data_IF_566114748877
#
_entry.id   IF_566114748877
#
_cell.length_a   1.000
_cell.length_b   1.000
_cell.length_c   1.000
_cell.angle_alpha   90.00
_cell.angle_beta   90.00
_cell.angle_gamma   90.00
#
_symmetry.space_group_name_H-M   'P 1'
#
loop_
_entity.id
_entity.type
_entity.pdbx_description
1 polymer ?
#
# COMPACT_ATOMS: atom_id res chain seq x y z
N UNK A 1 -8.22 -1.84 -10.90
CA UNK A 1 -7.44 -1.06 -9.98
C UNK A 1 -7.24 -1.90 -8.47
N UNK A 2 -6.27 -2.88 -8.49
CA UNK A 2 -6.31 -4.03 -7.14
C UNK A 2 -5.36 -3.35 -6.05
N UNK A 3 -5.80 -3.16 -4.71
CA UNK A 3 -5.61 -2.53 -3.94
C UNK A 3 -5.60 -3.27 -2.42
N UNK A 4 -4.27 -3.26 -1.78
CA UNK A 4 -4.61 -4.15 -0.50
C UNK A 4 -4.37 -3.30 0.44
N UNK A 5 -4.58 -3.46 1.52
CA UNK A 5 -3.80 -3.31 2.77
C UNK A 5 -2.62 -4.03 3.85
N UNK A 6 -1.65 -3.39 3.75
CA UNK A 6 -0.52 -3.82 4.29
C UNK A 6 -1.01 -3.82 6.00
N UNK A 7 -0.41 -5.02 6.70
CA UNK A 7 -0.68 -5.47 8.33
C UNK A 7 0.83 -4.75 8.69
N UNK A 8 0.77 -3.49 8.82
CA UNK A 8 1.78 -2.83 9.38
C UNK A 8 2.30 -2.43 10.96
N UNK A 9 1.46 -3.06 11.66
CA UNK A 9 1.37 -3.38 13.00
C UNK A 9 2.34 -4.60 13.30
N UNK A 10 2.35 -5.33 12.20
CA UNK A 10 2.90 -6.78 12.13
C UNK A 10 4.38 -6.92 11.48
N UNK A 11 4.49 -5.81 10.57
CA UNK A 11 5.76 -5.26 10.09
C UNK A 11 6.85 -4.68 10.53
N UNK A 12 8.21 -4.96 10.22
CA UNK A 12 9.19 -4.58 11.25
C UNK A 12 9.93 -3.14 9.86
N UNK A 13 9.10 -2.71 8.68
CA UNK A 13 9.36 -2.01 7.59
C UNK A 13 7.95 -1.31 7.81
N UNK A 14 8.18 0.00 7.09
CA UNK A 14 6.70 0.80 6.78
C UNK A 14 6.44 0.48 5.05
N UNK A 15 5.36 1.38 4.92
CA UNK A 15 4.95 1.12 3.31
C UNK A 15 6.13 1.47 2.70
N UNK A 16 6.75 2.67 2.67
CA UNK A 16 7.55 3.26 1.56
C UNK A 16 8.62 2.65 1.48
N UNK A 17 9.20 1.44 2.27
CA UNK A 17 10.29 0.32 3.01
C UNK A 17 9.52 -0.54 1.93
N UNK A 18 8.27 -1.00 2.18
CA UNK A 18 7.60 -2.17 1.17
C UNK A 18 7.74 -2.03 -0.21
N UNK A 19 7.44 -0.60 -0.36
CA UNK A 19 7.02 -0.37 -1.81
C UNK A 19 8.31 -0.39 -2.61
N UNK A 20 9.48 0.16 -1.69
CA UNK A 20 10.96 0.39 -2.47
C UNK A 20 11.32 -1.43 -2.82
N UNK A 21 11.51 -2.28 -1.67
CA UNK A 21 11.81 -3.64 -1.51
C UNK A 21 10.82 -4.74 -2.83
N UNK A 22 9.59 -3.89 -3.35
CA UNK A 22 8.78 -4.62 -4.59
C UNK A 22 9.44 -4.03 -5.35
N UNK A 23 9.83 -2.87 -5.63
CA UNK A 23 10.56 -2.23 -6.74
C UNK A 23 11.94 -3.32 -6.97
N UNK A 24 12.65 -3.32 -6.05
CA UNK A 24 13.36 -3.93 -6.25
C UNK A 24 13.69 -5.47 -7.16
N UNK A 25 12.46 -5.81 -6.70
CA UNK A 25 12.02 -6.83 -7.10
C UNK A 25 11.49 -6.85 -8.83
N UNK A 26 11.18 -5.59 -9.27
CA UNK A 26 10.90 -5.10 -10.34
C UNK A 26 9.17 -5.07 -10.60
N UNK A 27 8.79 -5.39 -9.23
CA UNK A 27 7.32 -4.52 -9.32
C UNK A 27 6.94 -3.73 -8.43
N UNK A 28 6.42 -2.56 -9.40
CA UNK A 28 6.02 -1.78 -9.16
C UNK A 28 4.86 -1.41 -8.28
N UNK A 29 4.32 -0.70 -7.50
CA UNK A 29 3.07 -0.35 -6.54
C UNK A 29 2.90 1.33 -6.34
N UNK A 30 1.60 1.49 -6.13
CA UNK A 30 1.20 2.65 -6.24
C UNK A 30 0.22 2.85 -4.53
N UNK A 31 0.21 4.19 -4.53
CA UNK A 31 -0.75 4.72 -3.93
C UNK A 31 -2.25 5.73 -4.20
N UNK A 32 -3.39 4.78 -3.59
CA UNK A 32 -4.37 5.35 -3.83
C UNK A 32 -5.24 5.17 -2.59
N UNK A 33 -5.59 5.67 -1.87
CA UNK A 33 -5.38 7.35 -1.88
C UNK A 33 -5.35 7.90 -0.73
N UNK A 34 -4.31 8.85 -0.40
CA UNK A 34 -4.17 9.64 1.29
C UNK A 34 -5.77 9.50 1.64
N UNK A 35 -6.09 9.90 2.84
CA UNK A 35 -7.56 10.28 3.14
C UNK A 35 -8.01 11.46 3.29
N UNK A 36 -8.84 12.05 2.60
CA UNK A 36 -8.63 13.30 2.36
C UNK A 36 -8.96 13.96 3.10
N UNK A 37 -9.78 13.77 3.76
CA UNK A 37 -9.61 14.83 5.40
C UNK A 37 -8.31 15.59 5.98
N UNK A 38 -7.67 14.85 5.47
CA UNK A 38 -5.90 15.02 6.05
C UNK A 38 -4.96 15.44 5.13
N UNK A 39 -6.06 15.42 3.56
CA UNK A 39 -4.91 16.45 2.90
C UNK A 39 -4.63 17.65 3.16
N UNK A 40 -3.87 18.81 2.80
CA UNK A 40 -3.89 20.15 3.06
C UNK A 40 -5.04 21.12 2.63
N UNK A 41 -5.33 20.93 1.42
CA UNK A 41 -6.86 21.70 1.78
C UNK A 41 -7.95 21.60 2.79
N UNK A 42 -8.17 20.49 2.68
CA UNK A 42 -9.44 19.75 4.36
C UNK A 42 -8.45 19.89 6.09
N UNK A 43 -7.18 19.99 5.82
CA UNK A 43 -6.67 20.77 6.94
C UNK A 43 -6.86 21.68 7.19
N UNK A 44 -6.55 22.87 6.37
CA UNK A 44 -7.12 23.76 6.35
C UNK A 44 -8.31 24.76 6.47
N UNK A 45 -8.98 23.75 6.44
CA UNK A 45 -10.66 23.65 6.63
C UNK A 45 -11.20 23.59 7.78
N UNK A 46 -10.01 22.96 8.93
CA UNK A 46 -10.00 22.56 10.27
C UNK A 46 -10.50 20.58 10.22
N UNK A 47 -10.33 20.29 9.50
CA UNK A 47 -10.16 18.62 9.53
C UNK A 47 -8.99 17.91 10.12
N UNK A 48 -9.46 17.16 11.02
CA UNK A 48 -7.98 16.55 11.56
C UNK A 48 -7.91 15.52 11.66
N UNK A 49 -6.48 14.56 12.08
CA UNK A 49 -6.34 12.95 12.16
C UNK A 49 -7.46 12.89 13.66
N UNK A 50 -8.25 11.46 13.31
CA UNK A 50 -8.62 11.07 14.50
C UNK A 50 -10.17 11.29 13.90
N UNK A 51 -10.36 12.12 13.14
CA UNK A 51 -12.26 12.42 13.01
C UNK A 51 -12.52 11.22 12.33
N UNK A 52 -11.85 10.52 11.48
CA UNK A 52 -11.89 9.19 10.55
C UNK A 52 -10.90 8.09 10.60
N UNK A 53 -11.29 7.50 11.51
CA UNK A 53 -10.40 6.31 11.72
C UNK A 53 -10.01 5.26 10.61
N UNK A 54 -11.17 4.95 10.32
CA UNK A 54 -10.97 3.83 9.04
C UNK A 54 -10.82 4.22 7.83
N UNK A 55 -10.88 5.78 7.42
CA UNK A 55 -10.40 6.54 6.19
C UNK A 55 -8.78 6.64 6.40
N UNK A 56 -8.41 6.73 7.84
CA UNK A 56 -7.13 7.21 8.24
C UNK A 56 -6.14 6.15 7.86
N UNK A 57 -6.60 4.62 8.55
CA UNK A 57 -6.35 3.77 8.27
C UNK A 57 -5.84 2.94 7.05
N UNK A 58 -7.42 3.00 6.35
CA UNK A 58 -7.05 2.45 4.87
C UNK A 58 -5.48 3.79 3.76
N UNK A 59 -5.85 4.87 4.07
CA UNK A 59 -4.79 5.61 3.69
C UNK A 59 -3.46 5.63 4.25
N UNK A 60 -2.99 4.82 5.14
CA UNK A 60 -2.06 4.80 5.91
C UNK A 60 -1.58 3.09 5.27
N UNK A 61 -2.19 2.62 5.11
CA UNK A 61 -2.00 1.09 4.65
C UNK A 61 -2.22 0.49 3.71
N UNK A 62 -2.81 1.21 2.88
CA UNK A 62 -3.19 1.01 1.07
C UNK A 62 -1.95 0.44 0.41
N UNK A 63 -1.82 -0.57 -0.74
CA UNK A 63 -1.21 -0.28 -1.50
C UNK A 63 -1.53 -0.89 -2.84
N UNK A 64 -1.29 0.05 -3.92
CA UNK A 64 -2.14 -0.32 -5.31
C UNK A 64 -1.12 -1.51 -5.68
N UNK A 65 -1.35 -2.53 -6.46
CA UNK A 65 -0.68 -3.48 -7.32
C UNK A 65 -0.73 -3.73 -8.55
N UNK A 66 -0.49 -3.92 -9.66
CA UNK A 66 -0.31 -4.26 -10.87
C UNK A 66 -1.02 -4.85 -11.40
N UNK A 67 -1.90 -4.05 -12.43
CA UNK A 67 -3.06 -4.76 -12.97
C UNK A 67 -3.51 -3.88 -14.19
N UNK A 68 -3.59 -4.49 -15.03
CA UNK A 68 -3.03 -4.41 -16.46
C UNK A 68 -3.99 -5.46 -17.41
N UNK A 69 -4.56 -4.80 -18.45
CA UNK A 69 -5.17 -5.94 -19.65
C UNK A 69 -4.44 -7.42 -20.15
N UNK A 70 -3.32 -7.16 -20.06
CA UNK A 70 -2.17 -7.55 -21.03
C UNK A 70 -1.79 -8.97 -19.64
N UNK A 71 -1.86 -8.75 -18.75
CA UNK A 71 -1.76 -9.65 -17.74
C UNK A 71 -1.97 -10.79 -17.77
N UNK A 72 -0.91 -12.21 -17.68
CA UNK A 72 -0.72 -13.18 -17.66
C UNK A 72 -1.01 -13.33 -16.26
N UNK A 73 -1.96 -15.12 -16.05
CA UNK A 73 -1.84 -15.84 -15.13
C UNK A 73 -0.16 -15.97 -14.30
N UNK A 74 0.72 -15.93 -15.40
CA UNK A 74 2.40 -16.30 -14.98
C UNK A 74 2.52 -14.59 -14.50
N UNK A 75 1.93 -13.51 -14.59
CA UNK A 75 2.37 -12.41 -14.21
C UNK A 75 1.91 -12.21 -12.53
N UNK A 76 0.31 -12.82 -12.96
CA UNK A 76 -0.12 -12.67 -11.89
C UNK A 76 0.24 -13.67 -10.08
N UNK A 77 1.11 -14.31 -10.47
CA UNK A 77 1.54 -15.58 -9.75
C UNK A 77 2.99 -14.86 -9.22
N UNK A 78 3.47 -14.41 -9.97
CA UNK A 78 5.23 -13.51 -9.74
C UNK A 78 4.74 -12.32 -8.74
N UNK A 79 3.34 -11.47 -9.23
CA UNK A 79 3.08 -10.55 -8.07
C UNK A 79 3.04 -11.12 -6.60
N UNK A 80 2.16 -11.97 -6.77
CA UNK A 80 1.81 -12.90 -5.37
C UNK A 80 2.74 -13.43 -4.89
N UNK A 81 3.75 -14.38 -5.42
CA UNK A 81 4.69 -14.70 -4.92
C UNK A 81 6.05 -13.82 -4.38
N UNK A 82 6.19 -12.69 -4.91
CA UNK A 82 7.08 -12.36 -4.35
C UNK A 82 6.43 -11.06 -3.42
N UNK A 83 4.78 -10.75 -3.35
CA UNK A 83 4.32 -10.45 -2.43
C UNK A 83 4.45 -10.54 -0.56
N UNK A 84 4.02 -12.57 -1.09
CA UNK A 84 4.22 -12.95 0.29
C UNK A 84 5.54 -13.14 0.54
N UNK A 85 7.04 -13.10 -0.19
CA UNK A 85 8.03 -13.31 0.40
C UNK A 85 8.70 -12.34 0.70
N UNK A 86 8.72 -10.63 0.16
CA UNK A 86 8.83 -9.78 0.57
C UNK A 86 7.77 -9.20 2.19
N UNK A 87 6.86 -10.01 2.31
CA UNK A 87 6.02 -9.45 3.55
C UNK A 87 6.74 -10.73 5.10
N UNK A 88 7.29 -12.16 4.20
CA UNK A 88 7.47 -12.82 5.45
C UNK A 88 9.29 -12.33 5.48
N UNK A 89 9.84 -11.60 4.60
CA UNK A 89 11.09 -11.38 4.82
C UNK A 89 10.97 -10.04 6.06
N UNK A 90 10.34 -9.49 6.08
CA UNK A 90 10.24 -7.97 6.12
C UNK A 90 9.46 -8.36 7.95
N UNK A 91 8.66 -9.44 8.42
CA UNK A 91 8.40 -10.03 9.61
C UNK A 91 9.12 -9.55 10.57
N UNK A 92 8.55 -9.06 11.80
CA UNK A 92 9.53 -8.75 12.95
C UNK A 92 9.83 -10.09 13.63
#
# INVERSE_FOLDING_TARGET
>A
MFTVLLPLDEMAIDRRQFMEAMQGEGIGTGLSYEAIHLTTLFRDRGWREGQFPVSERIGRETVTLPLFPEMTPADVERVCATLKRVLRSRAP
#
